data_IF_442196527894
#
_entry.id   IF_442196527894
#
_cell.length_a   1.000
_cell.length_b   1.000
_cell.length_c   1.000
_cell.angle_alpha   90.00
_cell.angle_beta   90.00
_cell.angle_gamma   90.00
#
_symmetry.space_group_name_H-M   'P 1'
#
loop_
_entity.id
_entity.type
_entity.pdbx_description
1 polymer ?
#
# COMPACT_ATOMS: atom_id res chain seq x y z
N UNK A 1 9.76 12.85 -12.99
CA UNK A 1 8.64 12.95 -12.94
C UNK A 1 9.15 13.29 -11.25
N UNK A 2 8.49 13.71 -10.50
CA UNK A 2 8.40 13.41 -8.62
C UNK A 2 7.92 12.43 -7.99
N UNK A 3 8.67 12.20 -7.50
CA UNK A 3 8.32 10.99 -6.38
C UNK A 3 7.88 11.49 -4.90
N UNK A 4 7.05 11.28 -4.08
CA UNK A 4 6.62 11.93 -2.63
C UNK A 4 6.41 10.76 -1.79
N UNK A 5 7.17 10.12 -0.88
CA UNK A 5 6.80 9.32 -0.10
C UNK A 5 5.84 9.49 1.25
N UNK A 6 4.68 9.23 1.49
CA UNK A 6 4.13 9.35 2.45
C UNK A 6 3.69 7.91 3.28
N UNK A 7 4.14 8.68 4.13
CA UNK A 7 4.27 7.47 5.47
C UNK A 7 3.15 7.99 6.36
N UNK A 8 1.80 7.11 6.99
CA UNK A 8 1.06 7.23 8.15
C UNK A 8 1.49 6.29 9.19
N UNK A 9 1.87 6.92 10.16
CA UNK A 9 2.42 6.22 11.28
C UNK A 9 1.33 6.67 12.28
N UNK A 10 1.10 5.13 12.79
CA UNK A 10 -0.21 5.25 14.04
C UNK A 10 0.74 5.30 15.17
N UNK A 11 1.17 6.35 15.45
CA UNK A 11 2.11 6.35 16.84
C UNK A 11 2.75 5.01 17.40
N UNK A 12 3.59 4.42 16.16
CA UNK A 12 4.88 3.81 15.97
C UNK A 12 6.05 3.77 17.48
N UNK A 13 6.36 2.85 18.48
CA UNK A 13 6.98 2.91 19.75
C UNK A 13 8.39 2.56 19.30
N UNK A 14 8.72 1.47 17.92
CA UNK A 14 9.53 0.55 17.58
C UNK A 14 10.88 1.39 17.29
N UNK A 15 10.15 2.36 16.73
CA UNK A 15 11.12 3.57 16.27
C UNK A 15 10.74 5.14 15.79
N UNK A 16 11.74 5.49 15.70
CA UNK A 16 11.23 6.89 15.21
C UNK A 16 11.80 7.13 13.77
N UNK A 17 10.59 6.80 13.05
CA UNK A 17 10.59 6.94 11.71
C UNK A 17 10.43 8.52 11.16
N UNK A 18 10.26 9.13 11.97
CA UNK A 18 9.97 10.87 11.35
C UNK A 18 11.59 11.39 11.59
N UNK A 19 12.46 11.04 12.33
CA UNK A 19 13.73 11.70 12.39
C UNK A 19 14.53 10.39 11.36
N UNK A 20 13.75 9.20 10.97
CA UNK A 20 14.65 8.79 9.50
C UNK A 20 14.54 8.80 8.76
N UNK A 21 13.22 9.11 8.22
CA UNK A 21 12.80 10.02 7.47
C UNK A 21 14.03 11.47 6.91
N UNK A 22 13.92 12.27 7.88
CA UNK A 22 14.57 13.42 8.13
C UNK A 22 15.82 13.40 7.04
N UNK A 23 17.24 12.52 7.97
CA UNK A 23 18.11 11.55 7.32
C UNK A 23 17.86 11.08 6.18
N UNK A 24 16.32 11.34 5.41
CA UNK A 24 16.81 10.19 4.03
C UNK A 24 17.05 10.96 3.13
N UNK A 25 17.65 11.00 1.78
CA UNK A 25 17.45 11.57 0.45
C UNK A 25 15.73 11.82 -0.07
N UNK A 26 14.89 11.58 0.45
CA UNK A 26 13.99 10.86 0.30
C UNK A 26 12.68 12.46 -0.01
N UNK A 27 12.12 12.63 -0.81
CA UNK A 27 10.98 13.97 -0.63
C UNK A 27 9.93 13.03 -0.01
N UNK A 28 9.54 13.64 1.21
CA UNK A 28 8.16 12.52 1.72
C UNK A 28 7.31 13.55 2.87
N UNK A 29 6.13 12.95 2.41
CA UNK A 29 4.94 13.38 3.95
C UNK A 29 5.20 12.55 4.91
N UNK A 30 5.34 13.37 6.18
CA UNK A 30 5.06 12.11 7.55
C UNK A 30 4.08 12.56 8.00
N UNK A 31 3.18 11.87 8.38
CA UNK A 31 1.19 11.90 8.97
C UNK A 31 1.00 11.04 10.14
N UNK A 32 0.99 11.80 11.24
CA UNK A 32 0.12 10.76 12.53
C UNK A 32 -0.76 11.23 13.16
N UNK A 33 -1.82 10.67 12.58
CA UNK A 33 -3.20 11.12 12.91
C UNK A 33 -3.74 10.97 14.03
N UNK A 34 -2.51 9.55 15.29
CA UNK A 34 -3.42 9.69 16.79
C UNK A 34 -2.92 10.72 17.66
N UNK A 35 -1.44 11.63 17.01
CA UNK A 35 -1.15 12.49 17.36
C UNK A 35 -2.00 14.07 17.57
N UNK A 36 -2.75 14.30 16.25
CA UNK A 36 -3.51 15.10 16.31
C UNK A 36 -5.01 14.67 16.81
N UNK A 37 -5.44 13.71 16.62
CA UNK A 37 -6.86 13.26 17.46
C UNK A 37 -7.08 12.91 18.64
N UNK A 38 -6.47 13.45 19.26
CA UNK A 38 -6.09 13.06 20.90
C UNK A 38 -6.88 12.13 21.51
N UNK A 39 -6.85 10.92 20.85
CA UNK A 39 -7.49 9.91 21.28
C UNK A 39 -6.22 8.86 20.62
N UNK A 40 -6.31 7.63 21.45
CA UNK A 40 -6.07 6.09 21.49
C UNK A 40 -6.62 5.24 20.42
N UNK A 41 -6.39 5.33 18.82
CA UNK A 41 -7.33 4.90 18.05
C UNK A 41 -6.71 3.51 18.05
N UNK A 42 -7.01 2.88 17.79
CA UNK A 42 -6.57 1.35 17.45
C UNK A 42 -6.63 1.63 16.32
N UNK A 43 -5.01 0.85 15.36
CA UNK A 43 -4.85 0.93 14.18
C UNK A 43 -5.84 0.27 13.15
N UNK A 44 -5.88 1.00 11.98
CA UNK A 44 -7.15 0.91 10.68
C UNK A 44 -5.80 1.20 9.58
N UNK A 45 -6.00 -0.08 8.81
CA UNK A 45 -4.76 0.00 7.66
C UNK A 45 -5.65 0.50 6.66
N UNK A 46 -6.83 0.72 6.16
CA UNK A 46 -7.63 1.34 5.41
C UNK A 46 -8.03 2.99 5.97
N UNK A 47 -7.75 3.29 7.07
CA UNK A 47 -8.16 4.41 7.59
C UNK A 47 -6.54 5.23 7.49
N UNK A 48 -5.27 4.43 7.85
CA UNK A 48 -4.70 4.74 7.43
C UNK A 48 -4.27 5.46 5.64
N UNK A 49 -4.80 4.33 4.86
CA UNK A 49 -4.20 5.01 3.54
C UNK A 49 -5.35 5.86 3.37
N UNK A 50 -6.34 5.91 3.53
CA UNK A 50 -7.20 7.46 3.21
C UNK A 50 -6.95 8.50 3.64
N UNK A 51 -6.16 8.79 5.32
CA UNK A 51 -5.36 9.68 5.36
C UNK A 51 -4.59 9.73 4.51
N UNK A 52 -3.27 8.97 4.40
CA UNK A 52 -2.50 9.37 3.13
C UNK A 52 -2.89 10.03 1.95
N UNK A 53 -3.97 9.44 1.41
CA UNK A 53 -4.92 9.67 0.24
C UNK A 53 -5.68 11.08 0.16
N UNK A 54 -5.95 11.75 1.29
CA UNK A 54 -6.49 12.59 1.30
C UNK A 54 -5.55 13.97 1.56
N UNK A 55 -4.45 13.47 1.89
CA UNK A 55 -3.28 14.32 2.23
C UNK A 55 -2.65 15.15 0.89
N UNK A 56 -2.80 14.21 -0.15
CA UNK A 56 -2.75 14.77 -1.60
C UNK A 56 -3.81 15.81 -2.15
N UNK A 57 -2.84 16.76 -2.69
CA UNK A 57 -4.22 17.73 -2.97
C UNK A 57 -4.27 17.75 -4.49
N UNK A 58 -3.07 17.57 -5.70
CA UNK A 58 -3.09 17.48 -6.73
C UNK A 58 -4.34 16.35 -7.07
N UNK A 59 -4.90 16.79 -7.87
CA UNK A 59 -6.01 15.70 -8.65
C UNK A 59 -5.53 15.04 -9.87
N UNK A 60 -4.46 15.25 -10.00
CA UNK A 60 -3.88 15.03 -11.72
C UNK A 60 -2.70 13.85 -10.79
N UNK A 61 -2.19 13.77 -9.50
CA UNK A 61 -1.05 12.81 -8.87
C UNK A 61 -1.59 11.62 -9.10
N UNK A 62 -0.65 10.57 -9.46
CA UNK A 62 -0.85 9.43 -9.57
C UNK A 62 -0.71 8.33 -7.63
N UNK A 63 -1.71 7.91 -7.34
CA UNK A 63 -1.68 7.47 -5.71
C UNK A 63 -1.55 5.60 -6.07
N UNK A 64 -0.35 5.17 -5.56
CA UNK A 64 0.40 3.86 -5.76
C UNK A 64 0.11 3.77 -3.83
N UNK A 65 -1.01 2.67 -3.55
CA UNK A 65 -0.43 2.13 -2.04
C UNK A 65 0.07 1.10 -1.94
N UNK A 66 0.53 0.46 -1.67
CA UNK A 66 1.36 -0.47 -0.47
C UNK A 66 1.89 -0.71 0.65
N UNK A 67 2.31 -1.96 0.88
CA UNK A 67 2.78 -2.46 2.21
C UNK A 67 3.87 -2.31 2.72
N UNK A 68 4.51 -2.32 4.01
CA UNK A 68 5.80 -1.76 4.06
C UNK A 68 7.10 -2.62 3.92
N UNK A 69 6.85 -4.23 4.24
CA UNK A 69 7.87 -5.52 3.78
C UNK A 69 7.91 -5.69 2.79
N UNK A 70 8.38 -4.52 1.37
CA UNK A 70 8.46 -4.94 -0.06
C UNK A 70 10.40 -4.74 -0.52
N UNK A 71 10.46 -5.22 -1.58
CA UNK A 71 11.68 -5.19 -2.55
C UNK A 71 11.12 -4.45 -3.69
N UNK A 72 11.04 -3.66 -3.88
CA UNK A 72 10.62 -2.47 -4.71
C UNK A 72 11.61 -3.12 -5.94
N UNK A 73 11.36 -3.48 -7.11
CA UNK A 73 12.35 -3.30 -8.37
C UNK A 73 12.32 -1.88 -8.90
N UNK A 74 13.11 -1.85 -9.72
CA UNK A 74 14.14 -0.47 -10.21
C UNK A 74 13.14 -0.06 -11.30
N UNK A 75 12.58 -0.69 -11.65
CA UNK A 75 11.40 -0.19 -13.05
C UNK A 75 9.76 0.04 -11.92
N UNK A 76 9.50 0.24 -11.29
CA UNK A 76 8.37 0.35 -10.25
C UNK A 76 7.71 1.45 -11.12
N UNK A 77 8.12 2.96 -10.63
CA UNK A 77 7.59 3.93 -11.21
C UNK A 77 7.05 4.02 -12.31
N UNK A 78 8.32 3.43 -13.71
CA UNK A 78 8.10 3.83 -14.87
C UNK A 78 6.34 2.75 -15.08
N UNK A 79 6.55 1.61 -14.58
CA UNK A 79 5.41 0.68 -15.04
C UNK A 79 4.06 1.61 -14.19
N UNK A 80 4.09 2.07 -13.00
CA UNK A 80 2.63 2.87 -12.84
C UNK A 80 2.37 3.88 -13.39
N UNK A 81 3.18 4.61 -13.79
CA UNK A 81 2.88 5.58 -14.65
C UNK A 81 2.54 5.70 -15.96
N UNK A 82 3.23 4.73 -16.88
CA UNK A 82 2.59 3.98 -18.15
C UNK A 82 1.32 3.05 -18.12
N UNK A 83 1.05 2.84 -17.27
CA UNK A 83 -0.61 1.84 -16.93
C UNK A 83 -1.47 2.17 -16.19
N UNK A 84 -0.83 3.57 -15.58
CA UNK A 84 -2.29 3.89 -15.00
C UNK A 84 -2.72 5.47 -15.79
N UNK A 85 -4.07 5.41 -15.79
CA UNK A 85 -4.44 6.02 -17.15
C UNK A 85 -5.91 6.79 -16.38
N UNK A 86 -5.60 8.26 -15.95
CA UNK A 86 -6.83 8.82 -15.63
C UNK A 86 -8.76 8.48 -16.20
N UNK A 87 -9.41 7.91 -15.15
CA UNK A 87 -10.60 7.55 -15.41
C UNK A 87 -10.16 6.41 -17.15
N UNK A 88 -9.65 5.82 -16.88
CA UNK A 88 -9.67 4.51 -17.87
C UNK A 88 -8.67 3.40 -17.26
N UNK A 89 -7.94 3.98 -16.45
CA UNK A 89 -7.29 2.43 -15.57
C UNK A 89 -6.49 2.62 -14.67
N UNK A 90 -6.45 1.45 -13.91
CA UNK A 90 -5.71 1.05 -12.64
C UNK A 90 -4.65 0.27 -13.12
N UNK A 91 -3.77 -0.13 -12.26
CA UNK A 91 -3.02 -0.77 -12.29
C UNK A 91 -2.35 -1.44 -10.65
N UNK A 92 -2.35 -2.85 -10.87
CA UNK A 92 -2.40 -3.21 -9.89
C UNK A 92 -0.81 -4.65 -10.00
N UNK A 93 0.38 -4.32 -9.57
CA UNK A 93 1.54 -4.97 -10.13
C UNK A 93 0.92 -6.52 -9.18
N UNK A 94 1.39 -7.43 -9.73
CA UNK A 94 1.72 -9.31 -8.75
C UNK A 94 2.85 -9.56 -8.57
N UNK A 95 3.49 -9.56 -7.52
CA UNK A 95 4.21 -9.94 -7.02
C UNK A 95 4.72 -11.04 -6.22
N UNK A 96 6.00 -11.97 -5.67
CA UNK A 96 6.22 -12.69 -5.62
C UNK A 96 6.17 -12.56 -4.31
N UNK A 97 5.86 -13.86 -3.23
CA UNK A 97 5.95 -13.36 -1.73
C UNK A 97 7.47 -14.79 -1.23
N UNK A 98 7.88 -14.20 -0.95
CA UNK A 98 9.37 -15.31 -0.44
C UNK A 98 8.76 -15.83 1.02
N UNK A 99 9.36 -17.53 0.61
CA UNK A 99 8.98 -18.32 1.80
C UNK A 99 9.94 -17.59 3.25
N UNK A 100 9.56 -18.17 4.21
CA UNK A 100 9.69 -17.99 5.55
C UNK A 100 11.53 -18.33 5.38
N UNK A 101 12.56 -17.70 6.37
CA UNK A 101 13.87 -17.33 6.24
C UNK A 101 14.78 -17.66 4.75
N UNK A 102 14.07 -16.89 3.72
CA UNK A 102 14.94 -17.05 2.66
C UNK A 102 15.08 -15.70 2.28
N UNK A 103 16.06 -15.20 2.18
CA UNK A 103 16.34 -13.37 1.30
C UNK A 103 16.67 -14.01 0.02
N UNK A 104 16.79 -13.22 -0.84
CA UNK A 104 17.07 -13.40 -2.80
C UNK A 104 18.65 -13.33 -2.58
N UNK A 105 19.52 -12.57 -2.05
CA UNK A 105 20.33 -12.45 -1.95
C UNK A 105 21.62 -14.24 -1.85
N UNK A 106 20.81 -14.83 -1.11
CA UNK A 106 21.34 -16.53 -0.80
C UNK A 106 20.48 -17.69 -1.63
N UNK A 107 19.29 -17.36 -1.99
CA UNK A 107 18.50 -18.23 -2.26
C UNK A 107 18.44 -18.26 -3.62
N UNK A 108 17.56 -20.06 -4.66
CA UNK A 108 17.91 -19.54 -5.71
C UNK A 108 16.57 -19.51 -6.04
N UNK A 109 16.00 -18.47 -6.73
CA UNK A 109 14.38 -18.12 -6.41
C UNK A 109 13.02 -18.86 -6.52
N UNK A 110 13.44 -20.21 -7.74
CA UNK A 110 12.64 -20.79 -8.10
C UNK A 110 11.71 -22.05 -7.26
N UNK A 111 12.34 -22.34 -6.13
CA UNK A 111 11.85 -23.24 -5.57
C UNK A 111 10.78 -22.75 -4.36
N UNK A 112 11.20 -21.46 -3.74
CA UNK A 112 10.91 -20.77 -2.52
C UNK A 112 9.97 -19.67 -2.74
N UNK A 113 9.45 -19.16 -3.90
CA UNK A 113 8.77 -17.75 -3.69
C UNK A 113 7.36 -18.50 -4.33
N UNK A 114 6.51 -17.87 -4.42
CA UNK A 114 4.97 -17.82 -4.30
C UNK A 114 4.10 -16.96 -5.20
N UNK A 115 3.56 -16.61 -6.47
CA UNK A 115 2.82 -15.18 -6.95
C UNK A 115 1.79 -15.49 -6.37
N UNK A 116 1.63 -14.35 -6.00
CA UNK A 116 0.29 -13.65 -5.41
C UNK A 116 -0.92 -12.96 -6.24
N UNK A 117 -0.72 -14.38 -7.47
CA UNK A 117 -1.86 -13.83 -8.41
C UNK A 117 -3.09 -13.18 -8.10
N UNK A 118 -3.50 -13.34 -7.09
CA UNK A 118 -4.80 -13.00 -6.07
C UNK A 118 -4.75 -11.66 -4.95
N UNK A 119 -3.61 -11.23 -4.78
CA UNK A 119 -2.92 -10.15 -4.14
C UNK A 119 -3.51 -9.04 -4.98
N UNK A 120 -4.18 -8.12 -3.95
CA UNK A 120 -4.41 -6.83 -4.60
C UNK A 120 -4.38 -5.70 -3.86
N UNK A 121 -3.46 -5.82 -2.86
CA UNK A 121 -2.88 -4.61 -1.71
C UNK A 121 -2.05 -3.55 -2.43
N UNK A 122 -1.42 -3.32 -3.58
CA UNK A 122 -0.80 -2.82 -4.12
C UNK A 122 -1.62 -2.40 -5.67
N UNK A 123 -1.81 -1.21 -5.41
CA UNK A 123 -2.47 -0.71 -6.88
C UNK A 123 -2.32 0.75 -6.63
N UNK A 124 -2.53 1.42 -8.11
CA UNK A 124 -2.40 2.93 -8.48
C UNK A 124 -3.33 3.00 -9.32
N UNK A 125 -3.82 4.42 -8.53
CA UNK A 125 -4.95 5.11 -9.63
C UNK A 125 -4.72 6.48 -9.16
N UNK A 126 -5.42 7.33 -10.43
CA UNK A 126 -5.50 8.64 -9.75
C UNK A 126 -5.75 9.36 -8.93
N UNK A 127 -5.53 10.20 -8.26
CA UNK A 127 -6.08 11.33 -7.02
C UNK A 127 -8.09 11.50 -7.43
N UNK A 128 -7.80 11.95 -8.21
CA UNK A 128 -9.26 12.17 -8.81
C UNK A 128 -10.03 11.09 -9.13
N UNK A 129 -9.60 9.79 -9.41
CA UNK A 129 -10.51 8.31 -9.44
C UNK A 129 -10.67 7.96 -7.94
N UNK A 130 -9.87 8.17 -7.78
CA UNK A 130 -9.92 7.94 -6.35
C UNK A 130 -10.55 8.74 -5.12
N UNK A 131 -10.88 9.76 -5.32
CA UNK A 131 -12.34 10.62 -5.07
C UNK A 131 -13.11 10.37 -5.24
N UNK A 132 -13.49 9.92 -6.71
CA UNK A 132 -14.97 9.41 -7.57
C UNK A 132 -15.16 8.14 -7.38
N UNK A 133 -14.40 7.13 -6.63
CA UNK A 133 -15.17 6.16 -5.91
C UNK A 133 -14.99 6.07 -4.30
N UNK A 134 -13.99 7.35 -3.62
CA UNK A 134 -14.61 7.14 -2.17
C UNK A 134 -13.89 6.56 -1.55
N UNK A 135 -12.46 6.61 -1.77
CA UNK A 135 -11.33 5.47 -1.61
C UNK A 135 -12.13 4.58 -0.89
N UNK A 136 -10.89 3.68 0.37
CA UNK A 136 -11.47 2.86 0.84
C UNK A 136 -12.59 2.83 1.90
N UNK A 137 -13.59 1.88 1.68
CA UNK A 137 -14.74 1.44 2.83
C UNK A 137 -14.44 1.28 4.45
N UNK A 138 -14.07 2.32 5.14
CA UNK A 138 -13.57 2.48 6.55
C UNK A 138 -14.69 1.98 7.52
N UNK A 139 -16.17 2.17 7.56
CA UNK A 139 -17.07 1.16 8.26
C UNK A 139 -17.11 0.05 8.01
N UNK A 140 -17.03 -0.53 6.71
CA UNK A 140 -17.07 -2.33 6.17
C UNK A 140 -15.68 -2.63 6.98
N UNK A 141 -14.64 -2.04 6.65
CA UNK A 141 -13.38 -2.70 7.02
C UNK A 141 -12.19 -1.92 8.53
N UNK A 142 -13.21 -1.79 9.31
CA UNK A 142 -12.77 -0.91 10.30
C UNK A 142 -11.62 -1.85 11.28
N UNK A 143 -12.29 -2.94 11.37
CA UNK A 143 -11.46 -3.67 12.65
C UNK A 143 -11.60 -5.19 11.56
N UNK A 144 -11.30 -5.33 10.39
CA UNK A 144 -10.73 -6.32 9.74
C UNK A 144 -10.00 -6.16 8.42
N UNK A 145 -9.29 -7.38 8.69
CA UNK A 145 -8.13 -7.21 8.03
C UNK A 145 -8.74 -8.54 6.06
N UNK A 146 -8.71 -8.00 5.18
CA UNK A 146 -8.82 -8.78 3.95
C UNK A 146 -10.12 -8.10 3.48
N UNK A 147 -9.80 -8.15 2.00
CA UNK A 147 -11.22 -7.78 1.30
C UNK A 147 -11.13 -6.38 0.76
N UNK A 148 -10.72 -5.89 1.77
CA UNK A 148 -11.02 -4.23 1.53
C UNK A 148 -10.39 -3.30 0.13
N UNK A 149 -9.25 -4.27 -0.65
CA UNK A 149 -8.32 -4.65 -1.81
C UNK A 149 -9.76 -4.47 -3.04
N UNK A 150 -10.00 -5.93 -3.06
CA UNK A 150 -10.94 -6.05 -4.00
C UNK A 150 -12.50 -5.20 -3.83
N UNK A 151 -12.87 -5.02 -2.71
CA UNK A 151 -13.98 -4.03 -2.48
C UNK A 151 -13.76 -2.33 -3.13
N UNK A 152 -12.08 -2.30 -3.31
CA UNK A 152 -12.28 -0.80 -4.11
C UNK A 152 -12.07 -1.00 -5.65
N UNK A 153 -11.29 -2.45 -5.87
CA UNK A 153 -11.30 -2.82 -7.41
C UNK A 153 -12.65 -3.32 -7.70
N UNK A 154 -13.18 -3.25 -7.42
CA UNK A 154 -15.32 -3.63 -7.59
C UNK A 154 -15.77 -2.36 -7.89
N UNK A 155 -15.34 -1.67 -7.10
CA UNK A 155 -15.82 -0.07 -7.36
C UNK A 155 -15.15 0.50 -8.15
N UNK A 156 -13.97 0.34 -8.55
CA UNK A 156 -13.40 1.01 -9.86
C UNK A 156 -14.04 -0.01 -11.30
N UNK A 157 -14.11 -0.76 -11.29
CA UNK A 157 -14.83 -1.63 -12.43
C UNK A 157 -16.01 -1.06 -12.54
N UNK A 158 -16.72 -0.54 -11.53
CA UNK A 158 -18.41 0.21 -12.06
C UNK A 158 -18.24 1.22 -12.52
N UNK A 159 -17.06 1.57 -11.87
CA UNK A 159 -16.95 2.99 -13.06
C UNK A 159 -16.34 3.15 -14.11
N UNK A 160 -16.04 1.96 -15.03
CA UNK A 160 -15.59 1.55 -15.76
C UNK A 160 -14.02 1.72 -16.45
N UNK A 161 -13.50 2.02 -15.07
CA UNK A 161 -11.66 1.76 -14.77
C UNK A 161 -11.65 0.45 -14.82
N UNK A 162 -10.53 0.28 -15.77
CA UNK A 162 -9.77 -1.26 -16.19
C UNK A 162 -8.67 -1.14 -15.31
N UNK A 163 -8.64 -2.58 -14.18
CA UNK A 163 -7.67 -2.51 -13.39
C UNK A 163 -6.62 -3.72 -14.53
N UNK A 164 -5.60 -3.00 -14.96
CA UNK A 164 -4.18 -3.87 -15.47
C UNK A 164 -3.35 -4.74 -14.31
N UNK A 165 -3.69 -5.77 -14.18
CA UNK A 165 -2.95 -7.05 -13.25
C UNK A 165 -2.05 -8.06 -13.83
N UNK A 166 -0.72 -7.46 -13.56
CA UNK A 166 0.30 -8.60 -14.35
C UNK A 166 1.51 -8.24 -13.31
N UNK A 167 1.81 -9.73 -12.97
CA UNK A 167 3.25 -9.88 -12.91
C UNK A 167 4.48 -9.33 -12.87
N UNK A 168 5.00 -8.87 -12.29
CA UNK A 168 6.26 -7.95 -11.93
C UNK A 168 7.46 -9.10 -11.65
N UNK A 169 8.26 -8.69 -12.15
CA UNK A 169 9.26 -9.72 -12.11
C UNK A 169 10.14 -8.75 -11.21
N UNK A 170 10.90 -9.32 -10.40
CA UNK A 170 11.81 -8.67 -8.95
C UNK A 170 11.00 -7.78 -8.30
N UNK A 171 9.42 -8.01 -8.18
CA UNK A 171 8.93 -6.90 -7.08
C UNK A 171 8.15 -8.44 -6.26
N UNK A 172 8.97 -7.83 -4.66
CA UNK A 172 8.35 -8.82 -3.44
C UNK A 172 8.16 -8.58 -2.51
N UNK A 173 7.68 -9.61 -1.89
CA UNK A 173 7.13 -9.62 -0.04
C UNK A 173 7.74 -10.61 0.62
N UNK A 174 8.41 -9.36 1.22
CA UNK A 174 9.41 -10.17 2.37
C UNK A 174 8.40 -11.13 3.14
N UNK A 175 8.64 -12.33 3.81
CA UNK A 175 8.41 -12.79 4.60
C UNK A 175 7.61 -12.72 5.84
N UNK A 176 6.76 -12.12 6.55
CA UNK A 176 6.64 -11.57 7.90
C UNK A 176 5.48 -12.90 8.78
N UNK A 177 5.89 -12.78 10.06
CA UNK A 177 4.44 -13.58 10.69
C UNK A 177 3.35 -12.82 11.27
N UNK A 178 2.27 -13.39 11.34
CA UNK A 178 1.21 -12.52 11.50
C UNK A 178 0.73 -12.46 13.03
N UNK A 179 1.18 -12.71 13.69
CA UNK A 179 1.60 -12.88 14.81
C UNK A 179 1.74 -11.72 15.60
N UNK A 180 0.71 -11.45 16.32
CA UNK A 180 0.60 -10.25 17.39
C UNK A 180 -0.01 -8.93 16.46
N UNK A 181 -0.43 -9.27 15.15
CA UNK A 181 -1.01 -8.55 14.66
C UNK A 181 -2.83 -8.02 14.81
N UNK A 182 -3.41 -7.10 15.47
CA UNK A 182 -5.07 -7.52 15.35
C UNK A 182 -5.42 -8.30 16.96
N UNK A 183 -4.29 -8.49 17.48
CA UNK A 183 -4.87 -9.74 18.51
C UNK A 183 -5.33 -8.49 19.78
N UNK A 184 -6.65 -8.76 20.59
CA UNK A 184 -6.90 -8.63 21.06
C UNK A 184 -5.92 -8.65 22.58
N UNK A 185 -5.38 -8.01 23.10
CA UNK A 185 -4.47 -7.80 24.37
C UNK A 185 -5.54 -8.67 25.34
N UNK A 186 -4.93 -9.62 25.47
CA UNK A 186 -5.36 -10.80 26.61
C UNK A 186 -5.63 -9.89 28.17
N UNK A 187 -6.97 -9.82 28.47
CA UNK A 187 -6.91 -8.73 29.67
C UNK A 187 -5.87 -10.15 31.10
#
# INVERSE_FOLDING_TARGET
>A
FQVNLILVDYNSTDGDYESILKKSKLNYTYLNPVKTEQQQMKFSKVRALNYGIKSVKDSNSIIFVLDLHLILPSNMFDRIRKLTIQGRTAYSPVLLKEACGEHQEYTNLTDSTEWLDLGTGMISLYKSDWEEIGGFNEELFKDKWGGEDWEVMDRMVQKGIYIIHQRMSRFYHIHHKRKGMWQKRRK
#
